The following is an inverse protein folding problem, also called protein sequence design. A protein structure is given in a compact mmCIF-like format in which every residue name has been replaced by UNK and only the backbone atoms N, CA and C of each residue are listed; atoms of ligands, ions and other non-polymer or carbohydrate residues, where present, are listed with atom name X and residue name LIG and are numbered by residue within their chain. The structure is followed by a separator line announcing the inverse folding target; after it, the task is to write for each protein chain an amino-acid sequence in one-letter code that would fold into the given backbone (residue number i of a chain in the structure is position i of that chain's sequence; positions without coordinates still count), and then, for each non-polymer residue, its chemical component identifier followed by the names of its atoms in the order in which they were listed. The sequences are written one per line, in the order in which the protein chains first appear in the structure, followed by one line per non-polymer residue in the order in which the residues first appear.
data_IF_352865069428
#
_entry.id   IF_352865069428
#
_cell.length_a   1.000
_cell.length_b   1.000
_cell.length_c   1.000
_cell.angle_alpha   90.00
_cell.angle_beta   90.00
_cell.angle_gamma   90.00
#
_symmetry.space_group_name_H-M   'P 1'
#
loop_
_entity.id
_entity.type
_entity.pdbx_description
1 polymer ?
#
# COMPACT_ATOMS: atom_id res chain seq x y z
N UNK A 1 -5.36 -18.82 0.65
CA UNK A 1 -3.86 -17.98 0.44
C UNK A 1 -2.32 -18.61 0.61
N UNK A 2 -1.93 -18.91 -0.15
CA UNK A 2 -0.33 -19.67 0.05
C UNK A 2 0.82 -18.69 0.53
N UNK A 3 1.12 -18.73 1.56
CA UNK A 3 2.24 -18.30 2.54
C UNK A 3 3.54 -17.96 1.58
N UNK A 4 3.78 -18.34 0.71
CA UNK A 4 4.67 -18.57 -0.24
C UNK A 4 5.04 -17.21 -1.09
N UNK A 5 3.58 -17.64 -1.70
CA UNK A 5 3.10 -16.26 -2.80
C UNK A 5 3.05 -15.04 -1.78
N UNK A 6 2.66 -15.20 -0.55
CA UNK A 6 2.62 -13.97 0.17
C UNK A 6 4.26 -13.32 0.64
N UNK A 7 4.99 -14.33 0.97
CA UNK A 7 6.59 -14.09 1.01
C UNK A 7 7.09 -13.33 -0.51
N UNK A 8 6.57 -14.12 -1.25
CA UNK A 8 7.12 -13.22 -2.47
C UNK A 8 6.28 -11.53 -3.11
N UNK A 9 5.11 -11.48 -2.65
CA UNK A 9 5.08 -10.08 -2.73
C UNK A 9 4.84 -9.29 -1.28
N UNK A 10 5.41 -9.69 -0.18
CA UNK A 10 6.20 -9.28 0.37
C UNK A 10 7.49 -8.69 0.29
N UNK A 11 8.52 -9.42 -0.55
CA UNK A 11 10.27 -9.09 -0.85
C UNK A 11 10.00 -8.65 -2.09
N UNK A 12 9.23 -7.91 -2.77
CA UNK A 12 9.36 -7.36 -4.42
C UNK A 12 10.27 -6.55 -4.03
N UNK A 13 11.54 -6.72 -5.16
CA UNK A 13 12.60 -5.66 -5.80
C UNK A 13 12.04 -4.30 -5.35
N UNK A 14 12.64 -3.68 -5.63
CA UNK A 14 12.70 -2.22 -5.12
C UNK A 14 13.11 -1.83 -6.52
N UNK A 15 12.33 -0.51 -6.96
CA UNK A 15 13.36 0.30 -8.15
C UNK A 15 13.75 1.02 -7.50
N UNK A 16 15.30 1.11 -7.30
CA UNK A 16 16.43 1.97 -6.66
C UNK A 16 16.74 3.36 -7.65
N UNK A 17 17.00 4.14 -7.01
CA UNK A 17 17.52 5.49 -7.31
C UNK A 17 19.28 4.92 -7.77
N UNK A 18 19.27 5.60 -9.00
CA UNK A 18 20.90 5.35 -9.62
C UNK A 18 20.47 4.39 -10.88
N UNK A 19 19.55 3.25 -10.24
CA UNK A 19 18.75 1.96 -11.40
C UNK A 19 19.13 3.14 -12.72
N UNK A 20 19.86 2.77 -14.04
CA UNK A 20 19.28 2.73 -15.37
C UNK A 20 17.72 2.38 -15.99
N UNK A 21 17.16 3.93 -16.04
CA UNK A 21 15.63 3.85 -16.41
C UNK A 21 15.36 3.19 -17.80
N UNK A 22 15.04 1.71 -18.13
CA UNK A 22 14.62 0.90 -19.35
C UNK A 22 13.96 2.16 -20.21
N UNK A 23 14.55 1.95 -21.68
CA UNK A 23 13.67 1.87 -22.45
C UNK A 23 12.99 1.16 -23.53
N UNK A 24 11.67 1.06 -22.94
CA UNK A 24 10.88 -0.23 -23.85
C UNK A 24 9.64 0.74 -24.83
N UNK A 25 9.47 -0.30 -25.96
CA UNK A 25 8.28 -0.19 -26.52
C UNK A 25 7.23 -1.20 -26.29
N UNK A 26 6.14 -1.83 -26.53
CA UNK A 26 5.02 -2.49 -26.59
C UNK A 26 4.06 -2.55 -28.09
N UNK A 27 4.13 -3.77 -28.29
CA UNK A 27 3.26 -4.39 -29.37
C UNK A 27 2.19 -3.55 -29.22
N UNK A 28 1.39 -2.78 -30.30
CA UNK A 28 0.55 -2.03 -30.33
C UNK A 28 0.10 -0.82 -29.56
N UNK A 29 1.31 -0.50 -29.07
CA UNK A 29 1.35 0.97 -28.59
C UNK A 29 1.41 2.28 -29.64
N UNK A 30 0.59 3.39 -29.56
CA UNK A 30 0.14 4.23 -30.61
C UNK A 30 1.38 5.32 -30.17
N UNK A 31 1.89 6.27 -31.13
CA UNK A 31 3.18 6.36 -31.43
C UNK A 31 3.17 8.08 -30.67
N UNK A 32 1.92 8.03 -30.20
CA UNK A 32 1.90 9.83 -29.59
C UNK A 32 2.12 9.41 -27.84
N UNK A 33 1.91 8.09 -27.62
CA UNK A 33 2.36 7.59 -26.42
C UNK A 33 3.38 7.16 -25.54
N UNK A 34 4.03 8.60 -25.63
CA UNK A 34 5.26 8.82 -24.69
C UNK A 34 5.47 9.53 -23.87
N UNK A 35 5.97 9.18 -22.39
CA UNK A 35 6.58 9.38 -21.37
C UNK A 35 6.90 8.17 -20.17
N UNK A 36 6.80 8.28 -18.98
CA UNK A 36 7.39 7.67 -17.90
C UNK A 36 6.22 6.58 -16.89
N UNK A 37 6.12 5.71 -17.80
CA UNK A 37 5.38 4.37 -16.91
C UNK A 37 6.55 3.83 -15.28
N UNK A 38 5.38 3.81 -14.20
CA UNK A 38 5.95 3.51 -13.06
C UNK A 38 4.62 2.60 -11.94
N UNK A 39 5.20 1.65 -11.43
CA UNK A 39 4.96 0.64 -10.55
C UNK A 39 5.04 1.35 -9.01
N UNK A 40 3.82 1.44 -8.17
CA UNK A 40 4.24 1.82 -6.94
C UNK A 40 3.42 0.86 -5.89
N UNK A 41 4.10 0.73 -4.76
CA UNK A 41 3.34 0.68 -3.71
C UNK A 41 3.10 1.25 -2.50
N UNK A 42 2.12 1.65 -1.98
CA UNK A 42 2.00 2.45 -1.25
C UNK A 42 0.77 1.62 0.15
N UNK A 43 2.06 1.57 1.43
CA UNK A 43 1.49 0.94 2.72
C UNK A 43 0.90 1.69 3.92
N UNK A 44 0.86 0.92 4.60
CA UNK A 44 0.31 1.02 6.25
C UNK A 44 0.61 0.06 6.53
N UNK A 45 1.76 -0.53 7.95
CA UNK A 45 1.82 -0.76 8.64
C UNK A 45 1.45 -0.63 10.00
N UNK A 46 0.95 -1.59 10.61
CA UNK A 46 0.94 -1.50 12.56
C UNK A 46 1.06 -2.94 12.77
N UNK A 47 0.58 -3.05 14.29
CA UNK A 47 1.08 -4.21 15.26
C UNK A 47 0.04 -4.80 14.45
N UNK A 48 0.22 -6.61 13.89
CA UNK A 48 0.14 -7.03 13.11
C UNK A 48 -1.32 -6.88 12.34
N UNK A 49 -1.17 -5.98 11.46
CA UNK A 49 -1.77 -5.33 10.11
C UNK A 49 -0.84 -4.46 9.47
N UNK A 50 -1.03 -5.07 7.98
CA UNK A 50 -0.46 -4.68 6.94
C UNK A 50 -1.40 -4.67 5.63
N UNK A 51 -1.42 -3.67 5.52
CA UNK A 51 -2.34 -3.04 4.09
C UNK A 51 -1.43 -1.97 2.58
N UNK A 52 -1.23 -2.82 1.86
CA UNK A 52 -0.76 -1.86 0.56
C UNK A 52 -2.01 -1.73 -0.85
N UNK A 53 -1.81 -1.09 -1.64
CA UNK A 53 -2.09 -0.93 -2.73
C UNK A 53 -0.62 -0.74 -3.45
N UNK A 54 -1.26 -1.53 -4.74
CA UNK A 54 -0.26 -1.57 -6.08
C UNK A 54 -0.93 -0.16 -7.07
N UNK A 55 -0.13 0.88 -7.45
CA UNK A 55 -0.30 1.50 -8.37
C UNK A 55 0.14 2.14 -9.47
N UNK A 56 -0.44 1.77 -10.33
CA UNK A 56 0.29 1.93 -11.72
C UNK A 56 0.27 3.69 -12.20
N UNK A 57 0.97 4.45 -12.86
CA UNK A 57 1.33 5.73 -13.15
C UNK A 57 2.05 5.78 -14.29
N UNK A 58 1.51 6.84 -15.47
CA UNK A 58 2.03 6.83 -16.90
C UNK A 58 1.93 8.52 -16.65
N UNK A 59 3.28 9.19 -16.62
CA UNK A 59 3.61 10.85 -16.79
C UNK A 59 3.53 11.02 -18.44
N UNK A 60 3.25 11.48 -19.12
CA UNK A 60 2.97 11.71 -20.21
C UNK A 60 4.25 12.86 -20.80
N UNK A 61 4.65 12.69 -21.56
CA UNK A 61 6.16 13.78 -22.50
C UNK A 61 5.53 15.33 -22.37
N UNK A 62 4.26 15.19 -23.46
CA UNK A 62 3.56 16.39 -23.32
C UNK A 62 2.99 17.24 -22.95
N UNK A 63 2.06 17.02 -22.15
CA UNK A 63 1.34 17.80 -21.44
C UNK A 63 1.97 17.70 -19.49
N UNK A 64 2.57 16.66 -19.41
CA UNK A 64 3.18 16.55 -17.52
C UNK A 64 2.26 15.73 -17.22
N UNK A 65 1.22 15.34 -18.01
CA UNK A 65 -0.17 15.26 -16.93
C UNK A 65 0.38 13.65 -16.03
N UNK A 66 -0.86 13.14 -14.90
CA UNK A 66 -0.67 11.93 -14.98
C UNK A 66 -2.35 11.18 -16.09
N UNK A 67 -1.96 10.43 -16.42
CA UNK A 67 -2.57 9.82 -17.56
C UNK A 67 -3.10 8.55 -17.10
N UNK A 68 -4.18 8.51 -15.87
CA UNK A 68 -4.56 6.88 -15.51
C UNK A 68 -4.55 5.66 -15.85
N UNK A 69 -5.72 6.50 -17.27
CA UNK A 69 -5.96 5.30 -18.04
C UNK A 69 -4.68 4.37 -19.40
N UNK A 70 -3.99 5.10 -19.47
CA UNK A 70 -2.78 4.38 -19.94
C UNK A 70 -1.62 3.90 -19.10
N UNK A 71 -1.85 4.30 -17.91
CA UNK A 71 -1.12 3.71 -17.06
C UNK A 71 -1.52 2.46 -16.99
N UNK A 72 -2.79 1.93 -16.61
CA UNK A 72 -3.29 0.72 -16.50
C UNK A 72 -3.11 -0.06 -17.71
N UNK A 73 -3.66 0.58 -19.02
CA UNK A 73 -3.38 -0.08 -20.50
C UNK A 73 -1.52 -0.63 -19.96
N UNK A 74 -0.90 0.32 -20.29
CA UNK A 74 0.60 -0.59 -20.00
C UNK A 74 0.41 -1.55 -18.67
N UNK A 75 -0.05 -1.36 -17.93
CA UNK A 75 0.10 -2.29 -16.73
C UNK A 75 -0.14 -3.84 -17.40
N UNK A 76 -2.05 -3.78 -17.69
CA UNK A 76 -2.60 -5.00 -18.29
C UNK A 76 -1.49 -5.97 -19.59
N UNK A 77 -1.05 -5.08 -20.22
CA UNK A 77 0.11 -5.52 -21.60
C UNK A 77 0.90 -5.96 -21.05
N UNK A 78 1.84 -5.51 -19.88
CA UNK A 78 3.06 -5.94 -19.39
C UNK A 78 2.76 -7.55 -18.62
N UNK A 79 1.47 -7.62 -18.17
CA UNK A 79 1.26 -8.65 -17.21
C UNK A 79 1.17 -10.04 -18.44
N UNK A 80 1.09 -9.75 -20.02
CA UNK A 80 0.77 -10.68 -20.50
C UNK A 80 1.66 -11.13 -21.81
N UNK A 81 2.03 -9.44 -22.20
CA UNK A 81 3.57 -9.75 -22.95
C UNK A 81 4.80 -8.93 -22.60
N UNK A 82 5.72 -9.44 -23.19
CA UNK A 82 7.61 -8.98 -23.00
C UNK A 82 7.44 -8.03 -23.91
N UNK A 83 7.62 -7.03 -22.94
CA UNK A 83 8.42 -5.39 -23.83
C UNK A 83 9.24 -5.55 -24.55
N UNK A 84 9.51 -5.07 -25.46
CA UNK A 84 11.13 -5.04 -26.05
C UNK A 84 12.10 -3.65 -26.04
N UNK A 85 13.13 -4.27 -25.23
CA UNK A 85 13.62 -3.01 -24.46
C UNK A 85 14.79 -2.25 -25.86
N UNK A 86 14.73 -1.19 -25.64
CA UNK A 86 15.68 -0.16 -26.90
C UNK A 86 16.47 0.10 -26.26
N UNK A 87 16.53 0.07 -25.09
CA UNK A 87 18.36 0.48 -24.29
C UNK A 87 17.71 0.91 -23.05
N UNK A 88 18.79 1.69 -22.61
CA UNK A 88 18.66 2.70 -21.00
C UNK A 88 18.99 4.21 -21.29
N UNK A 89 18.57 4.66 -20.71
CA UNK A 89 18.58 6.34 -19.93
C UNK A 89 19.66 6.28 -19.66
N UNK A 90 20.71 7.41 -19.63
CA UNK A 90 22.08 7.65 -18.95
C UNK A 90 21.82 7.75 -17.58
N UNK A 91 23.02 7.83 -17.00
CA UNK A 91 22.65 7.73 -15.21
C UNK A 91 21.87 9.01 -14.83
N UNK A 92 22.48 10.59 -15.67
CA UNK A 92 21.96 11.96 -15.17
C UNK A 92 20.69 12.47 -15.32
N UNK A 93 20.10 11.36 -16.52
CA UNK A 93 18.65 11.48 -16.95
C UNK A 93 17.65 10.81 -16.18
N UNK A 94 18.90 9.16 -15.52
CA UNK A 94 17.91 8.24 -14.80
C UNK A 94 17.73 8.71 -13.55
N UNK A 95 18.06 9.39 -13.14
CA UNK A 95 18.53 9.88 -11.48
C UNK A 95 17.46 11.29 -11.28
N UNK A 96 17.52 11.73 -12.62
CA UNK A 96 16.21 13.09 -12.31
C UNK A 96 14.83 12.71 -12.70
N UNK A 97 14.92 11.81 -13.92
CA UNK A 97 13.75 11.04 -14.03
C UNK A 97 12.68 10.26 -12.58
N UNK A 98 13.93 9.84 -11.99
CA UNK A 98 13.05 8.78 -10.56
C UNK A 98 12.95 9.76 -9.74
N UNK A 99 13.66 10.97 -9.51
CA UNK A 99 13.05 11.70 -8.33
C UNK A 99 11.68 12.69 -8.47
N UNK A 100 11.96 13.15 -10.26
CA UNK A 100 10.61 13.76 -10.63
C UNK A 100 9.54 12.72 -10.81
N UNK A 101 9.37 11.01 -10.81
CA UNK A 101 8.00 10.83 -11.06
C UNK A 101 8.40 9.99 -9.72
N UNK A 102 9.46 9.81 -8.70
CA UNK A 102 8.64 10.31 -7.21
C UNK A 102 7.80 10.84 -6.20
N UNK A 103 8.36 12.04 -6.40
CA UNK A 103 7.31 13.94 -6.23
C UNK A 103 5.79 13.82 -6.81
N UNK A 104 5.81 13.45 -8.00
CA UNK A 104 4.13 12.57 -8.70
C UNK A 104 3.83 11.62 -8.17
N UNK A 105 4.19 10.33 -8.06
CA UNK A 105 3.76 9.52 -7.07
C UNK A 105 3.46 9.91 -5.90
N UNK A 106 3.96 10.25 -5.14
CA UNK A 106 4.00 10.99 -3.64
C UNK A 106 2.36 12.23 -3.48
N UNK A 107 2.17 13.17 -4.40
CA UNK A 107 1.34 13.89 -4.86
C UNK A 107 0.37 12.89 -4.76
N UNK A 108 -0.06 12.20 -5.85
CA UNK A 108 -1.26 11.42 -6.54
C UNK A 108 -1.20 10.22 -5.23
N UNK A 109 -0.59 9.57 -4.64
CA UNK A 109 -0.60 8.66 -3.56
C UNK A 109 -1.13 8.99 -2.64
N UNK A 110 -1.88 10.26 -1.93
CA UNK A 110 -2.07 11.11 -0.82
C UNK A 110 -3.34 10.39 -0.86
N UNK A 111 -3.75 10.12 -1.77
CA UNK A 111 -5.69 9.96 -1.43
C UNK A 111 -6.11 8.62 -1.19
N UNK A 112 -4.90 7.74 -1.99
CA UNK A 112 -5.09 5.94 -1.83
C UNK A 112 -4.26 5.95 -0.22
N UNK A 113 -3.63 6.28 0.14
CA UNK A 113 -2.81 6.56 1.44
C UNK A 113 -3.41 7.22 2.55
N UNK A 114 -4.71 8.06 2.38
CA UNK A 114 -5.84 8.46 3.26
C UNK A 114 -6.85 7.72 3.48
N UNK A 115 -7.46 7.00 2.54
CA UNK A 115 -8.79 5.94 2.46
C UNK A 115 -7.90 4.56 3.40
N UNK A 116 -6.67 4.01 2.89
CA UNK A 116 -5.93 3.11 4.05
C UNK A 116 -5.68 3.57 5.45
N UNK A 117 -5.67 4.77 5.71
CA UNK A 117 -6.06 5.37 7.44
C UNK A 117 -7.26 5.14 7.49
N UNK A 118 -7.99 5.42 6.72
CA UNK A 118 -9.58 5.74 7.04
C UNK A 118 -9.89 4.29 7.59
N UNK A 119 -9.69 3.23 6.33
CA UNK A 119 -9.97 1.80 6.83
C UNK A 119 -9.42 0.87 8.15
N UNK A 120 -7.94 1.59 8.29
CA UNK A 120 -7.84 0.83 9.50
C UNK A 120 -8.53 1.76 10.59
N UNK A 121 -9.00 2.81 10.41
CA UNK A 121 -9.20 4.15 11.79
C UNK A 121 -10.79 3.20 12.36
N UNK A 122 -11.31 2.82 10.99
CA UNK A 122 -12.91 2.48 11.17
C UNK A 122 -12.70 1.22 11.48
N UNK A 123 -11.82 -0.18 10.81
CA UNK A 123 -11.45 -1.16 11.69
C UNK A 123 -11.35 -1.03 13.62
N UNK A 124 -10.29 -0.51 13.70
CA UNK A 124 -10.30 -0.24 14.97
C UNK A 124 -11.25 -0.15 16.03
N UNK A 125 -11.87 1.30 15.23
CA UNK A 125 -13.08 1.54 16.06
C UNK A 125 -14.53 0.59 16.19
N UNK A 126 -14.62 -0.53 15.09
CA UNK A 126 -15.39 -1.62 15.59
C UNK A 126 -14.99 -2.91 16.07
N UNK A 127 -13.65 -2.60 16.48
CA UNK A 127 -12.56 -3.74 17.08
C UNK A 127 -12.97 -3.07 18.77
N UNK A 128 -12.85 -2.18 18.95
CA UNK A 128 -12.90 -1.18 20.28
C UNK A 128 -14.52 -1.16 20.55
N UNK A 129 -15.18 -0.93 19.83
CA UNK A 129 -16.84 -1.19 20.45
C UNK A 129 -17.34 -2.81 20.59
N UNK A 130 -16.67 -3.52 20.06
CA UNK A 130 -17.23 -5.09 20.34
C UNK A 130 -16.69 -5.64 21.76
N UNK A 131 -15.42 -4.91 21.54
CA UNK A 131 -14.91 -5.50 23.07
C UNK A 131 -15.55 -4.39 24.22
N UNK A 132 -16.15 -3.15 24.22
CA UNK A 132 -16.55 -2.59 24.88
C UNK A 132 -17.86 -3.24 25.36
N UNK A 133 -18.81 -3.80 24.77
CA UNK A 133 -19.93 -4.42 24.66
C UNK A 133 -19.54 -5.88 25.45
N UNK A 134 -18.70 -6.73 25.19
CA UNK A 134 -18.03 -8.20 25.63
C UNK A 134 -17.97 -8.06 27.13
N UNK A 135 -17.20 -6.86 27.73
CA UNK A 135 -16.58 -6.45 28.59
C UNK A 135 -17.79 -5.90 30.04
N UNK A 136 -18.77 -5.18 29.18
CA UNK A 136 -19.61 -4.54 30.07
C UNK A 136 -20.78 -5.84 30.00
N UNK A 137 -20.52 -6.86 29.29
CA UNK A 137 -21.70 -8.28 29.60
C UNK A 137 -20.66 -9.33 30.73
N UNK A 138 -19.21 -9.07 30.13
CA UNK A 138 -19.00 -10.17 31.03
C UNK A 138 -19.26 -9.58 32.85
N UNK A 139 -18.52 -7.97 33.00
CA UNK A 139 -19.05 -7.30 34.25
C UNK A 139 -20.17 -7.66 35.08
N UNK A 140 -21.36 -7.30 34.32
CA UNK A 140 -22.89 -7.90 34.69
C UNK A 140 -23.21 -9.30 34.49
N UNK A 141 -22.27 -10.32 34.45
CA UNK A 141 -22.25 -11.49 34.54
C UNK A 141 -21.79 -11.88 36.11
N UNK A 142 -20.55 -11.39 36.20
CA UNK A 142 -19.99 -11.87 37.42
C UNK A 142 -20.96 -11.25 38.23
N UNK A 143 -21.05 -10.15 38.19
CA UNK A 143 -22.02 -9.26 39.57
C UNK A 143 -23.43 -10.03 40.13
N UNK A 144 -23.52 -10.83 38.82
CA UNK A 144 -24.81 -11.93 39.75
C UNK A 144 -24.99 -12.45 40.61
N UNK A 145 -23.58 -13.77 40.06
CA UNK A 145 -23.44 -14.78 41.08
C UNK A 145 -22.31 -14.95 41.87
N UNK A 146 -22.42 -15.16 42.64
CA UNK A 146 -20.56 -15.30 44.01
C UNK A 146 -20.95 -15.16 45.03
N UNK A 147 -19.90 -15.49 45.92
CA UNK A 147 -19.52 -14.86 47.23
C UNK A 147 -18.76 -13.28 46.99
N UNK A 148 -19.01 -12.06 47.85
CA UNK A 148 -18.72 -10.86 47.15
C UNK A 148 -16.94 -10.91 47.34
N UNK A 149 -16.11 -11.73 47.73
CA UNK A 149 -14.90 -11.91 47.34
C UNK A 149 -14.50 -12.55 46.09
N UNK A 150 -15.15 -13.51 45.68
CA UNK A 150 -15.42 -14.22 44.70
C UNK A 150 -15.32 -13.34 43.25
N UNK A 151 -16.76 -12.44 43.46
CA UNK A 151 -16.81 -11.79 42.78
C UNK A 151 -15.81 -10.04 42.15
N UNK A 152 -15.38 -9.50 43.52
CA UNK A 152 -14.21 -8.32 43.42
C UNK A 152 -12.83 -9.26 42.89
N UNK A 153 -12.96 -10.56 42.89
CA UNK A 153 -11.03 -10.67 42.61
C UNK A 153 -11.39 -10.91 41.09
N UNK A 154 -12.74 -11.64 40.80
CA UNK A 154 -12.99 -11.70 39.03
C UNK A 154 -13.42 -10.37 38.55
N UNK A 155 -13.91 -9.54 38.87
CA UNK A 155 -13.75 -8.18 38.52
C UNK A 155 -12.46 -7.57 38.34
N UNK A 156 -11.42 -7.66 39.58
CA UNK A 156 -10.45 -7.02 39.19
C UNK A 156 -9.00 -7.52 37.97
N UNK A 157 -9.51 -8.95 37.91
CA UNK A 157 -8.56 -9.60 36.40
C UNK A 157 -9.55 -8.65 35.27
N UNK A 158 -10.77 -8.69 35.26
CA UNK A 158 -11.50 -8.57 34.11
C UNK A 158 -10.86 -7.28 33.56
N UNK A 159 -10.73 -6.56 34.65
CA UNK A 159 -10.25 -4.76 34.92
C UNK A 159 -8.32 -4.80 33.97
N UNK A 160 -8.07 -5.97 34.53
CA UNK A 160 -6.19 -6.22 34.06
C UNK A 160 -6.69 -6.18 32.47
N UNK A 161 -7.40 -7.14 32.11
CA UNK A 161 -7.72 -7.73 30.96
C UNK A 161 -8.19 -6.66 29.87
N UNK A 162 -9.21 -5.18 30.37
CA UNK A 162 -9.40 -4.43 29.45
C UNK A 162 -8.39 -3.44 29.48
N UNK A 163 -7.64 -3.06 30.31
CA UNK A 163 -6.45 -2.12 30.73
C UNK A 163 -5.24 -2.78 29.26
N UNK A 164 -4.91 -4.41 29.42
CA UNK A 164 -4.42 -4.80 28.19
C UNK A 164 -4.93 -4.47 27.05
N UNK A 165 -6.01 -4.76 26.88
CA UNK A 165 -6.68 -4.57 25.79
C UNK A 165 -6.86 -2.97 24.84
N UNK A 166 -7.28 -2.34 25.82
CA UNK A 166 -6.84 -0.99 25.27
C UNK A 166 -5.17 -0.36 25.31
N UNK A 167 -4.46 -0.81 25.93
CA UNK A 167 -3.03 -0.63 25.70
C UNK A 167 -2.21 -1.07 24.35
N UNK A 168 -3.11 -2.91 23.98
CA UNK A 168 -2.56 -2.91 22.67
C UNK A 168 -3.55 -2.37 21.30
N UNK A 169 -4.88 -1.97 21.46
CA UNK A 169 -5.75 -0.86 20.57
C UNK A 169 -5.08 0.05 20.20
N UNK A 170 -4.07 0.86 21.34
CA UNK A 170 -3.61 2.09 21.25
C UNK A 170 -2.15 1.84 20.44
N UNK A 171 -1.13 0.51 20.55
CA UNK A 171 0.03 0.46 19.88
C UNK A 171 -0.80 -0.11 18.57
N UNK A 172 -1.67 -0.60 18.26
CA UNK A 172 -2.28 -0.92 16.94
C UNK A 172 -2.65 0.02 16.56
N UNK A 173 -2.90 1.44 16.72
CA UNK A 173 -3.81 2.65 16.08
C UNK A 173 -1.90 3.74 16.00
N UNK A 174 -1.37 3.22 15.88
CA UNK A 174 0.26 3.83 15.57
C UNK A 174 0.55 3.23 14.51
N UNK A 175 0.27 3.88 12.73
CA UNK A 175 1.05 3.38 11.86
C UNK A 175 1.93 4.39 10.92
N UNK A 176 2.88 3.20 10.56
CA UNK A 176 4.10 3.65 9.54
C UNK A 176 3.56 3.89 8.16
N UNK A 177 3.60 4.76 7.73
CA UNK A 177 3.73 4.99 6.12
C UNK A 177 4.73 4.69 5.32
N UNK A 178 4.40 3.79 4.25
CA UNK A 178 5.48 3.36 3.04
C UNK A 178 5.04 3.43 2.12
N UNK A 179 5.80 3.63 1.19
CA UNK A 179 5.95 3.67 -0.13
C UNK A 179 7.17 3.76 -1.04
N UNK A 180 6.72 2.84 -1.79
CA UNK A 180 8.57 1.65 -2.66
C UNK A 180 7.75 2.00 -4.44
N UNK A 181 9.18 2.39 -4.55
CA UNK A 181 9.00 1.98 -5.89
C UNK A 181 9.13 0.44 -6.61
N UNK A 182 8.61 0.06 -7.42
CA UNK A 182 8.40 -1.61 -7.97
C UNK A 182 9.04 -0.95 -9.13
N UNK A 183 8.71 -0.32 -10.09
CA UNK A 183 9.20 -0.61 -11.59
C UNK A 183 9.05 0.92 -11.91
N UNK A 184 10.32 1.57 -12.75
CA UNK A 184 10.50 2.83 -13.58
C UNK A 184 10.69 2.17 -15.05
N UNK A 185 10.27 2.76 -16.18
CA UNK A 185 10.60 2.62 -17.40
C UNK A 185 10.10 3.76 -18.29
N UNK A 186 11.10 4.09 -19.39
CA UNK A 186 10.51 5.21 -20.53
C UNK A 186 9.50 4.07 -21.68
N UNK A 187 8.26 4.63 -21.91
CA UNK A 187 7.77 3.87 -22.51
C UNK A 187 7.88 4.84 -23.97
N UNK A 188 7.51 3.91 -25.46
CA UNK A 188 8.20 4.72 -26.45
C UNK A 188 6.78 3.89 -27.61
N UNK A 189 5.67 4.03 -28.31
CA UNK A 189 5.12 3.88 -28.80
C UNK A 189 5.54 3.84 -30.67
N UNK A 190 5.37 2.45 -30.96
CA UNK A 190 6.06 2.41 -32.31
C UNK A 190 4.56 2.67 -33.24
N UNK A 191 5.19 2.62 -34.36
CA UNK A 191 4.55 2.75 -35.75
C UNK A 191 3.92 1.61 -35.95
N UNK A 192 2.49 1.10 -35.81
CA UNK A 192 1.99 -0.49 -36.64
C UNK A 192 2.48 -0.25 -37.44
N UNK A 193 3.49 -1.23 -37.97
CA UNK A 193 3.94 -2.29 -39.23
C UNK A 193 3.03 -3.20 -39.22
#
# INVERSE_FOLDING_TARGET
EDPRVRNLAMNVPIFAQGQPVPVITLPGLAKEIKGFWSLWRISISSEGWNQYRIIPLFLDDDNGRILAPTARYIWDQLLTTLPTILGYLDYDTSHQTFEQVRKVAELYGRTIYDELVLVHKERLTQERKKAEYAFASRRKAILRIGLPQVCNYRLHLLEQEEHLFKEQLERRAQILPEMMPLLLVRVEGATHG
#
